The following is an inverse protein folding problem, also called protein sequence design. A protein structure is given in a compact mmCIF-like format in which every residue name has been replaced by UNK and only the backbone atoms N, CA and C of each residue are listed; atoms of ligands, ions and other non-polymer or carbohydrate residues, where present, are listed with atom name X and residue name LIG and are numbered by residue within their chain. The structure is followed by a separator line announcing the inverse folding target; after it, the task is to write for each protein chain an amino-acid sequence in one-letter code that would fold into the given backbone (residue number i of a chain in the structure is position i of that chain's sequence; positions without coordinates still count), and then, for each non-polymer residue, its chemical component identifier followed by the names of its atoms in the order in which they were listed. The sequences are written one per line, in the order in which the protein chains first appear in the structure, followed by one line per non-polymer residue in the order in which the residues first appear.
data_IF_769884959829
#
_entry.id   IF_769884959829
#
_cell.length_a   1.000
_cell.length_b   1.000
_cell.length_c   1.000
_cell.angle_alpha   90.00
_cell.angle_beta   90.00
_cell.angle_gamma   90.00
#
_symmetry.space_group_name_H-M   'P 1'
#
loop_
_entity.id
_entity.type
_entity.pdbx_description
1 polymer ?
#
# COMPACT_ATOMS: atom_id res chain seq x y z
N UNK A 1 5.72 0.21 -25.87
CA UNK A 1 4.23 0.60 -25.53
C UNK A 1 3.49 -1.16 -25.76
N UNK A 2 2.93 -1.10 -23.92
CA UNK A 2 1.94 -2.28 -24.42
C UNK A 2 0.57 -1.93 -24.98
N UNK A 3 0.03 -2.49 -26.12
CA UNK A 3 -0.90 -2.93 -26.75
C UNK A 3 -1.95 -2.80 -25.79
N UNK A 4 -3.23 -2.20 -26.08
CA UNK A 4 -4.67 -1.92 -25.68
C UNK A 4 -5.15 -3.05 -25.29
N UNK A 5 -4.41 -3.99 -24.24
CA UNK A 5 -5.42 -5.14 -24.30
C UNK A 5 -6.23 -4.69 -22.88
N UNK A 6 -7.38 -5.08 -22.95
CA UNK A 6 -8.04 -5.77 -22.12
C UNK A 6 -7.52 -6.01 -20.79
N UNK A 7 -5.92 -6.08 -20.54
CA UNK A 7 -5.86 -6.38 -19.47
C UNK A 7 -5.72 -5.94 -18.20
N UNK A 8 -6.08 -6.72 -17.38
CA UNK A 8 -6.61 -6.32 -16.02
C UNK A 8 -5.33 -6.25 -15.17
N UNK A 9 -4.30 -6.66 -15.59
CA UNK A 9 -2.86 -6.92 -14.77
C UNK A 9 -2.64 -5.95 -14.09
N UNK A 10 -2.47 -6.18 -12.82
CA UNK A 10 -1.86 -4.59 -11.77
C UNK A 10 -0.54 -3.95 -12.72
N UNK A 11 -0.48 -2.46 -13.05
CA UNK A 11 0.66 -1.96 -13.14
C UNK A 11 1.51 -1.30 -12.17
N UNK A 12 2.71 -1.16 -12.54
CA UNK A 12 4.15 -0.94 -11.10
C UNK A 12 3.54 0.34 -11.16
N UNK A 13 3.65 0.98 -9.92
CA UNK A 13 3.88 2.35 -9.06
C UNK A 13 4.59 3.67 -10.41
N UNK A 14 5.99 2.66 -10.64
CA UNK A 14 6.78 3.17 -11.28
C UNK A 14 6.89 3.46 -12.68
N UNK A 15 6.27 2.85 -13.33
CA UNK A 15 6.11 2.73 -14.59
C UNK A 15 4.16 3.34 -15.03
N UNK A 16 3.46 3.48 -14.66
CA UNK A 16 2.08 3.89 -14.35
C UNK A 16 2.04 5.75 -14.66
N UNK A 17 1.69 5.88 -15.41
CA UNK A 17 1.46 7.83 -15.92
C UNK A 17 0.88 8.25 -14.54
N UNK A 18 0.14 7.80 -13.76
CA UNK A 18 -0.40 8.66 -12.81
C UNK A 18 -0.35 7.55 -11.68
N UNK A 19 -0.24 8.01 -10.61
CA UNK A 19 -0.17 7.17 -9.36
C UNK A 19 -1.60 7.08 -9.08
N UNK A 20 -2.33 6.31 -8.19
CA UNK A 20 -3.48 6.52 -7.35
C UNK A 20 -2.79 7.49 -6.04
N UNK A 21 -4.34 8.70 -5.94
CA UNK A 21 -3.80 9.91 -4.93
C UNK A 21 -5.19 9.33 -3.50
N UNK A 22 -4.35 9.46 -2.73
CA UNK A 22 -5.00 9.14 -1.33
C UNK A 22 -5.42 10.42 -1.03
N UNK A 23 -6.24 10.43 -0.13
CA UNK A 23 -7.10 11.61 0.18
C UNK A 23 -6.49 12.59 0.83
N UNK A 24 -6.57 13.46 0.43
CA UNK A 24 -5.59 14.94 0.95
C UNK A 24 -4.74 15.12 0.26
N UNK A 25 -3.97 14.06 -0.46
CA UNK A 25 -2.90 14.55 -1.59
C UNK A 25 -3.27 14.91 -2.40
N UNK A 26 -4.44 15.24 -3.00
CA UNK A 26 -4.69 15.90 -3.99
C UNK A 26 -3.61 17.12 -4.67
N UNK A 27 -3.37 18.09 -3.74
CA UNK A 27 -2.92 19.23 -3.82
C UNK A 27 -2.01 19.11 -4.61
N UNK A 28 -1.05 17.93 -4.12
CA UNK A 28 0.27 17.82 -5.11
C UNK A 28 0.26 17.36 -6.41
N UNK A 29 1.13 17.96 -7.02
CA UNK A 29 0.72 18.24 -8.69
C UNK A 29 2.20 17.04 -9.25
N UNK A 30 3.04 16.26 -8.46
CA UNK A 30 3.91 15.04 -9.07
C UNK A 30 3.64 14.76 -8.56
N UNK A 31 4.33 13.00 -9.64
CA UNK A 31 4.23 11.44 -9.21
C UNK A 31 4.76 11.72 -7.94
N UNK A 32 6.20 11.97 -7.91
CA UNK A 32 6.61 11.84 -6.56
C UNK A 32 6.19 12.46 -5.25
N UNK A 33 5.63 13.69 -5.68
CA UNK A 33 5.02 14.38 -4.16
C UNK A 33 3.65 13.53 -3.81
N UNK A 34 2.90 12.72 -4.87
CA UNK A 34 1.84 11.96 -4.14
C UNK A 34 2.13 10.46 -3.78
N UNK A 35 3.36 10.18 -4.14
CA UNK A 35 3.63 8.86 -3.63
C UNK A 35 4.33 9.25 -2.41
N UNK A 36 4.96 9.59 -2.27
CA UNK A 36 5.53 10.70 -0.90
C UNK A 36 4.18 10.85 0.23
N UNK A 37 3.29 11.63 -0.19
CA UNK A 37 2.05 11.66 0.52
C UNK A 37 1.26 10.22 1.02
N UNK A 38 1.32 9.76 0.13
CA UNK A 38 0.61 8.44 -0.16
C UNK A 38 1.33 7.61 1.37
N UNK A 39 2.27 7.36 1.30
CA UNK A 39 3.34 6.84 1.84
C UNK A 39 3.29 7.47 3.55
N UNK A 40 3.34 8.10 3.90
CA UNK A 40 3.51 9.56 5.03
C UNK A 40 1.67 8.73 5.77
N UNK A 41 1.17 8.86 5.08
CA UNK A 41 -0.45 8.98 5.33
C UNK A 41 -0.69 6.67 5.77
N UNK A 42 0.07 6.38 4.95
CA UNK A 42 -0.09 4.68 5.13
C UNK A 42 0.96 4.65 6.40
N UNK A 43 2.00 4.74 6.70
CA UNK A 43 2.55 5.23 7.77
C UNK A 43 2.12 5.60 9.06
N UNK A 44 1.07 6.58 9.19
CA UNK A 44 0.62 7.05 9.72
C UNK A 44 -0.59 6.30 10.74
N UNK A 45 -1.43 4.75 9.18
CA UNK A 45 -2.46 4.67 9.44
C UNK A 45 -1.92 3.44 10.70
N UNK A 46 -0.33 2.95 10.04
CA UNK A 46 0.03 1.57 10.60
C UNK A 46 0.65 1.91 11.58
N UNK A 47 0.86 3.10 12.36
CA UNK A 47 1.39 3.23 13.58
C UNK A 47 0.84 3.48 14.48
N UNK A 48 -1.19 3.71 14.37
CA UNK A 48 -2.19 4.11 14.78
C UNK A 48 -2.88 2.17 15.12
N UNK A 49 -2.68 2.26 14.21
CA UNK A 49 -3.70 0.55 14.35
C UNK A 49 -3.11 -0.02 14.20
N UNK A 50 -1.72 -0.50 13.86
CA UNK A 50 -1.00 -1.65 14.38
C UNK A 50 -0.93 -1.92 15.43
N UNK A 51 -1.07 -3.59 16.12
CA UNK A 51 -1.32 -3.67 17.58
C UNK A 51 0.28 -3.84 18.18
N UNK A 52 0.86 -2.70 18.85
CA UNK A 52 2.24 -2.46 18.81
C UNK A 52 3.04 -3.46 19.89
N UNK A 53 1.84 -4.27 20.50
CA UNK A 53 2.26 -5.02 22.23
C UNK A 53 2.17 -7.00 21.38
N UNK A 54 1.84 -6.82 19.87
CA UNK A 54 1.84 -8.20 19.46
C UNK A 54 3.02 -8.55 19.46
N UNK A 55 4.04 -8.64 19.19
CA UNK A 55 5.65 -8.64 18.64
C UNK A 55 6.05 -9.08 20.08
N UNK A 56 5.60 -7.98 21.25
CA UNK A 56 5.95 -8.55 22.57
C UNK A 56 5.71 -9.87 23.67
N UNK A 57 4.30 -9.65 23.09
CA UNK A 57 3.35 -10.92 23.37
C UNK A 57 3.92 -12.34 22.30
N UNK A 58 4.50 -12.16 21.12
CA UNK A 58 5.03 -13.40 20.44
C UNK A 58 6.29 -13.72 20.97
N UNK A 59 7.60 -12.87 21.62
CA UNK A 59 8.45 -12.89 22.49
C UNK A 59 9.60 -12.72 21.49
N UNK A 60 9.20 -11.58 20.17
CA UNK A 60 10.12 -11.29 19.40
C UNK A 60 10.81 -10.11 19.46
N UNK A 61 12.15 -10.20 18.96
CA UNK A 61 13.02 -8.98 19.54
C UNK A 61 13.28 -8.29 18.37
N UNK A 62 14.38 -7.01 18.64
CA UNK A 62 14.58 -6.71 17.37
C UNK A 62 13.88 -6.12 16.44
N UNK A 63 14.22 -5.71 15.79
CA UNK A 63 13.87 -5.20 14.42
C UNK A 63 13.22 -6.20 13.37
N UNK A 64 11.71 -5.77 13.25
CA UNK A 64 10.96 -7.08 12.71
C UNK A 64 10.51 -6.03 11.26
N UNK A 65 10.53 -6.81 10.24
CA UNK A 65 10.29 -6.40 8.91
C UNK A 65 9.23 -7.22 8.48
N UNK A 66 8.45 -6.07 7.90
CA UNK A 66 7.29 -6.96 7.40
C UNK A 66 7.13 -6.37 6.06
N UNK A 67 6.81 -6.91 5.10
CA UNK A 67 6.45 -6.14 3.40
C UNK A 67 5.22 -6.42 3.33
N UNK A 68 4.03 -5.08 2.82
CA UNK A 68 3.13 -5.49 2.37
C UNK A 68 2.79 -5.02 1.18
N UNK A 69 2.30 -5.95 0.42
CA UNK A 69 1.54 -5.90 -1.11
C UNK A 69 0.42 -5.73 -1.04
N UNK A 70 -0.73 -4.65 -1.61
CA UNK A 70 -1.57 -4.58 -2.19
C UNK A 70 -1.58 -4.35 -3.26
N UNK A 71 -2.87 -3.62 -4.06
CA UNK A 71 -3.87 -3.24 -5.28
C UNK A 71 -4.66 -2.01 -5.01
N UNK A 72 -4.63 -1.39 -5.74
CA UNK A 72 -5.27 -0.38 -5.58
C UNK A 72 -6.54 -0.23 -6.57
N UNK A 73 -7.46 -0.72 -6.94
CA UNK A 73 -8.05 -1.21 -8.04
C UNK A 73 -8.66 -0.01 -8.95
N UNK A 74 -9.19 -0.26 -9.99
CA UNK A 74 -9.81 0.88 -11.36
C UNK A 74 -10.77 1.84 -10.12
N UNK A 75 -11.25 1.12 -9.43
CA UNK A 75 -12.58 1.96 -8.75
C UNK A 75 -12.06 3.00 -7.42
N UNK A 76 -10.18 2.70 -7.18
CA UNK A 76 -9.84 3.33 -6.04
C UNK A 76 -10.07 2.46 -4.77
N UNK A 77 -10.46 1.23 -4.72
CA UNK A 77 -10.71 0.24 -3.75
C UNK A 77 -9.31 -0.95 -3.30
N UNK A 78 -8.86 -0.65 -2.48
CA UNK A 78 -8.00 -1.78 -2.26
C UNK A 78 -8.32 -2.89 -1.65
N UNK A 79 -7.57 -3.88 -2.21
CA UNK A 79 -7.67 -5.25 -2.93
C UNK A 79 -6.42 -5.65 -2.92
N UNK A 80 -6.12 -7.77 -3.17
CA UNK A 80 -5.24 -8.28 -3.01
C UNK A 80 -4.56 -7.98 -1.90
N UNK A 81 -4.61 -8.02 -0.75
CA UNK A 81 -3.57 -7.31 0.23
C UNK A 81 -2.73 -9.10 0.87
N UNK A 82 -1.37 -8.27 0.39
CA UNK A 82 -0.51 -9.67 1.25
C UNK A 82 0.33 -9.50 2.21
N UNK A 83 0.91 -9.84 2.76
CA UNK A 83 2.04 -9.54 3.84
C UNK A 83 3.03 -10.46 3.96
N UNK A 84 4.36 -10.50 4.03
CA UNK A 84 5.38 -11.55 4.11
C UNK A 84 6.15 -10.78 5.61
N UNK A 85 6.36 -11.83 5.96
CA UNK A 85 7.12 -11.90 7.42
C UNK A 85 7.25 -13.01 7.93
N UNK A 86 8.58 -13.37 8.96
CA UNK A 86 8.90 -14.69 9.94
C UNK A 86 8.18 -14.77 10.32
N UNK A 87 6.78 -13.91 10.91
CA UNK A 87 5.96 -13.99 12.07
C UNK A 87 4.25 -14.29 11.17
N UNK A 88 3.59 -15.56 11.21
CA UNK A 88 2.64 -15.53 10.64
C UNK A 88 1.76 -14.22 11.22
N UNK A 89 1.64 -13.76 12.67
CA UNK A 89 0.66 -13.35 13.30
C UNK A 89 1.17 -11.75 12.68
N UNK A 90 2.45 -11.50 12.86
CA UNK A 90 2.84 -9.92 12.48
C UNK A 90 2.24 -9.80 10.71
N UNK A 91 2.01 -10.96 9.87
CA UNK A 91 1.24 -10.67 8.45
C UNK A 91 0.03 -10.14 8.76
N UNK A 92 -0.43 -11.09 9.46
CA UNK A 92 -2.41 -11.25 9.75
C UNK A 92 -2.44 -9.58 10.24
N UNK A 93 -1.80 -9.28 10.96
CA UNK A 93 -2.12 -8.41 11.85
C UNK A 93 -1.82 -6.74 10.70
N UNK A 94 -0.76 -7.35 9.66
CA UNK A 94 0.00 -5.62 8.50
C UNK A 94 -1.75 -5.97 7.68
N UNK A 95 -1.75 -6.99 7.19
CA UNK A 95 -3.20 -7.51 6.23
C UNK A 95 -4.56 -6.61 7.00
N UNK A 96 -4.88 -7.02 7.88
CA UNK A 96 -5.53 -6.05 8.77
C UNK A 96 -5.55 -4.59 8.35
N UNK A 97 -4.64 -4.45 9.03
CA UNK A 97 -4.32 -2.73 9.15
C UNK A 97 -4.37 -2.45 7.80
N UNK A 98 -3.77 -3.33 6.48
CA UNK A 98 -3.92 -2.57 5.36
C UNK A 98 -4.80 -2.55 4.50
N UNK A 99 -5.94 -3.40 4.92
CA UNK A 99 -7.37 -3.41 4.36
C UNK A 99 -8.22 -1.83 5.28
N UNK A 100 -7.77 -1.53 6.39
CA UNK A 100 -8.40 0.04 6.78
C UNK A 100 -7.94 0.85 6.10
N UNK A 101 -7.05 0.76 5.05
CA UNK A 101 -6.82 2.19 4.28
C UNK A 101 -8.45 2.82 3.20
N UNK A 102 -8.37 3.60 3.41
CA UNK A 102 -9.87 4.19 2.60
C UNK A 102 -9.36 4.37 1.80
N UNK A 103 -10.94 3.82 0.17
CA UNK A 103 -10.91 4.51 -1.10
C UNK A 103 -9.83 5.57 -1.40
N UNK A 104 -9.39 5.29 -2.66
CA UNK A 104 -8.74 6.61 -3.01
C UNK A 104 -9.28 7.14 -4.70
N UNK A 105 -8.63 8.12 -5.33
CA UNK A 105 -8.67 7.97 -7.11
C UNK A 105 -8.04 6.66 -7.09
N UNK A 106 -8.22 6.15 -8.32
CA UNK A 106 -7.67 5.25 -9.00
C UNK A 106 -6.11 5.59 -9.62
N UNK A 107 -5.44 4.77 -10.04
CA UNK A 107 -4.21 5.29 -11.17
C UNK A 107 -4.98 5.02 -12.44
N UNK A 108 -3.74 6.19 -13.09
CA UNK A 108 -4.61 5.89 -14.53
C UNK A 108 -3.15 5.92 -15.40
N UNK A 109 -3.40 4.98 -16.47
CA UNK A 109 -2.45 5.03 -17.89
C UNK A 109 -3.25 5.69 -19.21
N UNK A 110 -2.49 6.48 -19.47
CA UNK A 110 -3.04 7.28 -20.79
C UNK A 110 -4.87 7.76 -20.38
N UNK A 111 -4.84 8.21 -19.45
CA UNK A 111 -6.21 8.70 -19.24
C UNK A 111 -7.09 7.75 -18.29
N UNK A 112 -6.68 6.43 -18.47
CA UNK A 112 -8.11 5.27 -18.21
C UNK A 112 -7.58 4.65 -16.89
N UNK A 113 -8.01 4.35 -15.64
CA UNK A 113 -8.23 3.78 -14.57
C UNK A 113 -7.47 2.62 -14.72
N UNK A 114 -6.19 2.16 -14.17
CA UNK A 114 -6.21 0.82 -14.20
C UNK A 114 -5.66 0.92 -12.74
N UNK A 115 -5.38 -1.33 -12.76
CA UNK A 115 -5.31 -2.04 -11.05
C UNK A 115 -3.15 -0.85 -11.06
N UNK A 116 -3.13 -0.92 -10.11
CA UNK A 116 -1.82 -0.39 -9.37
C UNK A 116 -1.32 -1.63 -8.12
N UNK A 117 -0.11 -1.93 -8.23
CA UNK A 117 0.32 -2.41 -7.37
C UNK A 117 1.16 -1.13 -5.80
N UNK A 118 0.73 -1.10 -4.66
CA UNK A 118 1.96 -0.84 -3.95
C UNK A 118 2.32 -1.91 -3.30
N UNK A 119 3.85 -1.72 -2.98
CA UNK A 119 4.15 -2.63 -1.99
C UNK A 119 5.43 -1.74 -0.91
N UNK A 120 5.43 -1.90 0.64
CA UNK A 120 5.84 -0.89 1.31
C UNK A 120 6.15 -1.94 2.42
N UNK A 121 7.65 -1.38 2.66
CA UNK A 121 7.69 -2.15 4.39
C UNK A 121 7.51 -1.35 5.65
N UNK A 122 7.07 -2.38 6.63
CA UNK A 122 6.46 -1.99 7.54
C UNK A 122 7.66 -2.82 8.73
N UNK A 123 8.55 -1.49 9.21
CA UNK A 123 9.39 -1.76 10.55
C UNK A 123 9.11 -1.58 11.95
N UNK A 124 8.92 -2.95 12.54
CA UNK A 124 8.49 -2.49 14.04
C UNK A 124 9.92 -2.79 14.85
N UNK A 125 10.12 -1.93 15.73
CA UNK A 125 11.66 -2.12 16.89
C UNK A 125 10.71 -2.28 18.09
N UNK A 126 11.35 -3.84 18.29
CA UNK A 126 10.50 -4.19 20.01
C UNK A 126 12.26 -4.27 20.76
#
# INVERSE_FOLDING_TARGET
MPTITIDDSPRNLNTVSEVPVFPGCEKYATKQERIECFSDHVAKLVHRKFDGSLGSELGLQGEQRIYVQFTVNKNGDIIDVKANSKSKELRKEAERVARLLPSMMPGKQNGQPVNVVYSLPIVLKL
#
